data_IF_062031119070
#
_entry.id   IF_062031119070
#
_cell.length_a   1.000
_cell.length_b   1.000
_cell.length_c   1.000
_cell.angle_alpha   90.00
_cell.angle_beta   90.00
_cell.angle_gamma   90.00
#
_symmetry.space_group_name_H-M   'P 1'
#
loop_
_entity.id
_entity.type
_entity.pdbx_description
1 polymer ?
#
# COMPACT_ATOMS: atom_id res chain seq x y z
N UNK A 1 -0.25 -9.49 7.97
CA UNK A 1 -0.50 -7.94 8.54
C UNK A 1 -2.03 -7.18 8.73
N UNK A 2 -2.09 -7.34 9.82
CA UNK A 2 -3.75 -7.65 10.22
C UNK A 2 -4.94 -7.04 9.45
N UNK A 3 -4.93 -6.29 8.84
CA UNK A 3 -6.19 -5.94 7.76
C UNK A 3 -6.27 -4.68 8.89
N UNK A 4 -5.88 -4.01 9.71
CA UNK A 4 -6.92 -3.02 10.19
C UNK A 4 -5.91 -1.69 10.10
N UNK A 5 -6.94 -0.95 9.72
CA UNK A 5 -6.20 1.15 9.82
C UNK A 5 -6.35 1.27 11.28
N UNK A 6 -4.86 1.72 11.28
CA UNK A 6 -4.03 2.15 12.82
C UNK A 6 -3.71 3.62 12.38
N UNK A 7 -4.02 3.89 13.58
CA UNK A 7 -2.94 5.56 13.61
C UNK A 7 -1.75 5.56 13.20
N UNK A 8 -1.35 6.78 13.05
CA UNK A 8 0.16 6.62 12.23
C UNK A 8 0.89 6.38 13.71
N UNK A 9 0.97 6.59 13.83
CA UNK A 9 1.80 6.73 15.56
C UNK A 9 1.96 5.04 16.30
N UNK A 10 0.83 4.33 15.97
CA UNK A 10 0.83 3.05 16.13
C UNK A 10 1.30 1.97 15.54
N UNK A 11 1.47 2.43 14.17
CA UNK A 11 1.96 1.45 12.95
C UNK A 11 3.35 1.12 13.51
N UNK A 12 3.70 0.46 14.48
CA UNK A 12 4.76 -0.54 15.24
C UNK A 12 5.37 -1.88 14.34
N UNK A 13 6.24 -1.99 14.23
CA UNK A 13 6.73 -3.24 13.89
C UNK A 13 8.22 -4.25 14.62
N UNK A 14 8.44 -5.39 15.00
CA UNK A 14 9.38 -5.44 15.26
C UNK A 14 10.79 -5.30 14.72
N UNK A 15 11.88 -5.21 15.69
CA UNK A 15 13.29 -5.15 15.36
C UNK A 15 13.63 -6.41 14.43
N UNK A 16 13.17 -7.27 14.79
CA UNK A 16 13.59 -8.38 13.77
C UNK A 16 12.88 -8.57 12.26
N UNK A 17 12.11 -7.89 12.17
CA UNK A 17 11.23 -8.11 11.15
C UNK A 17 11.77 -8.38 9.73
N UNK A 18 11.67 -8.93 8.89
CA UNK A 18 13.22 -9.45 8.04
C UNK A 18 13.17 -8.66 6.73
N UNK A 19 12.23 -7.62 6.47
CA UNK A 19 11.91 -6.33 6.13
C UNK A 19 13.21 -5.49 6.36
N UNK A 20 13.33 -5.41 7.53
CA UNK A 20 14.50 -3.99 8.05
C UNK A 20 15.81 -4.82 7.90
N UNK A 21 16.22 -5.86 7.66
CA UNK A 21 17.50 -6.73 7.70
C UNK A 21 18.22 -6.78 6.47
N UNK A 22 17.10 -7.50 4.92
CA UNK A 22 17.25 -8.04 4.03
C UNK A 22 16.21 -7.14 3.42
N UNK A 23 15.37 -6.10 3.22
CA UNK A 23 14.95 -5.47 2.58
C UNK A 23 13.73 -6.76 1.45
N UNK A 24 13.41 -7.33 2.16
CA UNK A 24 12.11 -8.04 2.00
C UNK A 24 10.79 -7.37 2.34
N UNK A 25 10.42 -6.50 1.39
CA UNK A 25 9.15 -5.62 1.55
C UNK A 25 8.78 -4.90 -0.34
N UNK A 26 7.53 -5.14 -0.12
CA UNK A 26 7.27 -4.84 -1.69
C UNK A 26 5.80 -3.13 -1.10
N UNK A 27 6.24 -2.67 -2.07
CA UNK A 27 4.73 -1.43 -1.93
C UNK A 27 4.21 -0.83 -3.39
N UNK A 28 3.20 -0.49 -3.25
CA UNK A 28 2.34 -0.14 -4.29
C UNK A 28 2.57 1.68 -4.42
N UNK A 29 2.64 2.55 -5.48
CA UNK A 29 2.50 3.86 -5.38
C UNK A 29 0.98 3.91 -6.29
N UNK A 30 0.13 4.56 -6.14
CA UNK A 30 -1.36 5.10 -6.89
C UNK A 30 -2.43 6.54 -6.35
N UNK A 31 -2.84 7.36 -7.52
CA UNK A 31 -3.45 8.16 -7.11
C UNK A 31 -4.81 8.24 -7.54
N UNK A 32 -5.29 9.09 -6.09
CA UNK A 32 -6.71 9.16 -6.43
C UNK A 32 -6.96 10.57 -6.70
N UNK A 33 -7.72 10.68 -7.82
CA UNK A 33 -8.48 12.30 -7.98
C UNK A 33 -10.13 12.25 -7.85
N UNK A 34 -10.44 13.53 -7.37
CA UNK A 34 -11.46 13.54 -7.39
C UNK A 34 -11.95 14.42 -8.74
N UNK A 35 -13.02 14.04 -9.56
CA UNK A 35 -13.97 14.21 -10.29
C UNK A 35 -14.98 15.20 -10.60
N UNK A 36 -15.03 15.70 -11.43
CA UNK A 36 -15.96 16.69 -11.55
C UNK A 36 -17.67 16.53 -10.63
N UNK A 37 -17.99 15.44 -10.51
CA UNK A 37 -19.14 14.74 -10.38
C UNK A 37 -19.12 14.55 -8.77
N UNK A 38 -18.11 14.55 -8.02
CA UNK A 38 -17.82 14.96 -6.86
C UNK A 38 -17.56 12.80 -6.68
N UNK A 39 -17.10 12.29 -7.53
CA UNK A 39 -16.87 10.84 -6.94
C UNK A 39 -14.82 11.40 -7.29
N UNK A 40 -14.43 10.42 -6.24
CA UNK A 40 -12.76 9.91 -6.42
C UNK A 40 -13.14 8.53 -7.82
N UNK A 41 -11.94 8.64 -8.26
CA UNK A 41 -11.37 7.78 -9.27
C UNK A 41 -9.61 7.26 -9.29
N UNK A 42 -9.51 6.40 -9.44
CA UNK A 42 -8.06 6.12 -9.33
C UNK A 42 -8.07 5.63 -10.60
N UNK A 43 -6.45 6.07 -11.38
CA UNK A 43 -6.09 5.52 -12.86
C UNK A 43 -5.70 4.40 -12.45
N UNK A 44 -6.05 3.13 -13.30
CA UNK A 44 -5.43 2.31 -13.83
C UNK A 44 -5.27 1.14 -13.07
N UNK A 45 -6.31 1.34 -11.31
CA UNK A 45 -6.43 0.57 -10.49
C UNK A 45 -5.98 -0.79 -10.33
N UNK A 46 -6.61 -1.38 -11.34
CA UNK A 46 -6.51 -2.90 -11.05
C UNK A 46 -5.25 -3.17 -11.62
N UNK A 47 -3.97 -2.65 -13.07
CA UNK A 47 -3.02 -2.97 -12.97
C UNK A 47 -1.80 -2.89 -11.94
N UNK A 48 -2.40 -1.68 -11.32
CA UNK A 48 -1.25 -0.85 -10.20
C UNK A 48 -1.46 -2.45 -9.12
N UNK A 49 -2.71 -2.68 -8.91
CA UNK A 49 -2.78 -4.21 -7.94
C UNK A 49 -1.97 -5.55 -8.80
N UNK A 50 -1.95 -5.86 -10.01
CA UNK A 50 -1.15 -6.38 -10.65
C UNK A 50 -0.08 -6.84 -10.66
N UNK A 51 0.68 -5.14 -10.29
CA UNK A 51 2.24 -5.09 -10.06
C UNK A 51 2.37 -5.48 -8.79
N UNK A 52 1.67 -5.11 -7.88
CA UNK A 52 1.77 -5.21 -6.02
C UNK A 52 1.92 -7.07 -6.63
N UNK A 53 0.81 -7.98 -6.87
CA UNK A 53 1.07 -8.86 -6.54
C UNK A 53 2.57 -9.83 -7.58
N UNK A 54 2.14 -9.17 -9.05
CA UNK A 54 4.02 -9.52 -9.42
C UNK A 54 5.26 -9.61 -8.82
N UNK A 55 5.20 -8.37 -8.10
CA UNK A 55 6.21 -8.45 -7.07
C UNK A 55 6.48 -9.06 -5.76
N UNK A 56 5.39 -9.05 -5.04
CA UNK A 56 5.23 -10.37 -3.92
C UNK A 56 5.69 -11.69 -3.78
#
# INVERSE_FOLDING_TARGET
MDGHLVPYDQANVHILTHSLHYGLAVFEGMRCYKCDDGRSAIFRANEHVRRLFDSA
#
